data_IF_745772995093
#
_entry.id   IF_745772995093
#
_cell.length_a   1.000
_cell.length_b   1.000
_cell.length_c   1.000
_cell.angle_alpha   90.00
_cell.angle_beta   90.00
_cell.angle_gamma   90.00
#
_symmetry.space_group_name_H-M   'P 1'
#
loop_
_entity.id
_entity.type
_entity.pdbx_description
1 polymer ?
#
# COMPACT_ATOMS: atom_id res chain seq x y z
N UNK A 1 -6.78 19.08 -66.18
CA UNK A 1 -5.22 18.94 -65.51
C UNK A 1 -6.17 19.03 -64.03
N UNK A 2 -5.83 17.56 -63.76
CA UNK A 2 -6.18 17.69 -62.09
C UNK A 2 -5.37 17.75 -61.26
N UNK A 3 -4.91 18.50 -60.18
CA UNK A 3 -3.94 18.65 -59.13
C UNK A 3 -4.06 17.49 -58.59
N UNK A 4 -3.50 16.32 -58.46
CA UNK A 4 -3.08 14.94 -57.57
C UNK A 4 -2.92 16.08 -56.39
N UNK A 5 -3.54 16.18 -55.36
CA UNK A 5 -3.26 16.60 -53.97
C UNK A 5 -2.34 15.17 -53.62
N UNK A 6 -1.26 15.54 -53.62
CA UNK A 6 -0.11 14.33 -52.85
C UNK A 6 -0.63 14.56 -51.21
N UNK A 7 -1.00 13.49 -50.56
CA UNK A 7 -0.94 13.36 -49.51
C UNK A 7 0.16 12.69 -49.17
N UNK A 8 0.89 13.87 -48.10
CA UNK A 8 2.10 13.01 -47.03
C UNK A 8 1.57 12.63 -46.13
N UNK A 9 2.29 11.20 -46.82
CA UNK A 9 2.21 9.87 -45.81
C UNK A 9 3.22 10.43 -44.54
N UNK A 10 3.10 9.96 -43.01
CA UNK A 10 4.09 9.86 -41.97
C UNK A 10 5.16 9.15 -42.32
N UNK A 11 5.46 8.64 -43.34
CA UNK A 11 6.61 7.91 -44.00
C UNK A 11 7.75 9.01 -44.72
N UNK A 12 6.96 10.04 -45.47
CA UNK A 12 7.72 10.66 -46.26
C UNK A 12 8.58 11.81 -44.94
N UNK A 13 7.97 11.67 -43.97
CA UNK A 13 8.53 12.64 -42.98
C UNK A 13 10.10 12.45 -42.87
N UNK A 14 11.13 13.01 -42.14
CA UNK A 14 12.58 12.75 -41.40
C UNK A 14 12.05 11.93 -40.15
N UNK A 15 13.37 11.05 -40.15
CA UNK A 15 12.91 10.13 -39.03
C UNK A 15 12.86 10.82 -37.74
N UNK A 16 13.67 12.01 -37.82
CA UNK A 16 13.71 13.19 -36.22
C UNK A 16 12.08 13.21 -35.93
N UNK A 17 11.43 13.17 -37.35
CA UNK A 17 10.16 13.85 -37.01
C UNK A 17 9.12 12.90 -36.48
N UNK A 18 9.53 11.46 -37.52
CA UNK A 18 8.59 10.39 -36.94
C UNK A 18 9.48 10.06 -35.24
N UNK A 19 10.47 10.03 -34.99
CA UNK A 19 11.15 9.82 -33.39
C UNK A 19 10.50 10.86 -32.33
N UNK A 20 10.02 11.90 -33.00
CA UNK A 20 9.49 12.91 -31.82
C UNK A 20 7.56 12.42 -31.87
N UNK A 21 7.29 12.18 -32.92
CA UNK A 21 5.91 11.67 -32.92
C UNK A 21 5.74 10.03 -32.19
N UNK A 22 6.90 9.24 -32.16
CA UNK A 22 6.99 8.53 -31.12
C UNK A 22 7.18 8.21 -29.80
N UNK A 23 7.76 9.37 -29.35
CA UNK A 23 7.84 10.03 -27.88
C UNK A 23 6.61 10.58 -27.79
N UNK A 24 6.18 10.89 -28.01
CA UNK A 24 4.59 11.90 -27.62
C UNK A 24 3.78 10.43 -27.73
N UNK A 25 3.76 9.53 -28.33
CA UNK A 25 2.48 8.63 -27.78
C UNK A 25 2.14 8.50 -25.81
N UNK A 26 0.81 8.01 -26.02
CA UNK A 26 0.05 8.42 -24.63
C UNK A 26 0.39 7.20 -23.89
N UNK A 27 0.71 6.18 -24.17
CA UNK A 27 1.07 4.95 -23.80
C UNK A 27 1.83 3.71 -24.34
N UNK A 28 2.22 2.52 -23.48
CA UNK A 28 3.18 2.01 -24.30
C UNK A 28 2.23 1.32 -25.37
N UNK A 29 0.75 0.66 -24.92
CA UNK A 29 -0.15 0.37 -26.30
C UNK A 29 0.15 0.87 -27.27
N UNK A 30 -0.15 2.27 -27.12
CA UNK A 30 -0.09 3.50 -28.54
C UNK A 30 1.10 3.04 -29.07
N UNK A 31 2.30 3.23 -28.71
CA UNK A 31 3.86 2.89 -28.95
C UNK A 31 3.63 1.91 -29.78
N UNK A 32 3.02 0.72 -29.25
CA UNK A 32 3.64 -0.81 -29.83
C UNK A 32 2.62 -1.01 -31.10
N UNK A 33 1.61 -0.24 -31.10
CA UNK A 33 0.73 -0.53 -32.02
C UNK A 33 0.85 0.59 -33.24
N UNK A 34 1.68 1.74 -32.76
CA UNK A 34 1.96 2.34 -34.07
C UNK A 34 3.49 1.81 -34.69
N UNK A 35 4.44 0.94 -34.19
CA UNK A 35 5.39 0.25 -34.20
C UNK A 35 5.05 -0.64 -35.14
N UNK A 36 3.88 -1.28 -35.43
CA UNK A 36 3.75 -1.96 -36.56
C UNK A 36 2.95 -1.72 -37.83
N UNK A 37 2.56 -0.25 -37.77
CA UNK A 37 2.05 0.58 -38.97
C UNK A 37 2.59 0.44 -39.70
N UNK A 38 4.05 0.45 -39.87
CA UNK A 38 4.88 0.53 -41.13
C UNK A 38 6.73 0.35 -41.25
N UNK A 39 6.65 -0.88 -42.06
CA UNK A 39 8.02 -0.85 -41.48
C UNK A 39 9.44 -0.06 -41.63
N UNK A 40 9.06 1.26 -41.74
CA UNK A 40 10.01 2.58 -41.36
C UNK A 40 9.94 2.99 -40.28
N UNK A 41 8.73 2.91 -39.18
CA UNK A 41 8.49 2.93 -38.28
C UNK A 41 9.14 1.99 -37.13
N UNK A 42 8.63 0.60 -37.52
CA UNK A 42 8.99 -0.45 -37.13
C UNK A 42 10.73 -0.60 -36.43
N UNK A 43 11.67 -0.47 -38.15
CA UNK A 43 12.99 -0.13 -38.21
C UNK A 43 13.70 1.50 -36.72
N UNK A 44 12.61 2.32 -36.85
CA UNK A 44 12.89 3.73 -36.13
C UNK A 44 12.95 3.41 -34.52
N UNK A 45 11.46 2.82 -34.29
CA UNK A 45 11.18 1.73 -33.14
C UNK A 45 12.37 0.98 -32.51
N UNK A 46 13.07 0.13 -33.23
CA UNK A 46 13.38 -1.07 -33.16
C UNK A 46 15.24 -0.73 -32.37
N UNK A 47 15.55 0.67 -33.62
CA UNK A 47 16.42 1.81 -32.95
C UNK A 47 16.64 2.42 -31.87
N UNK A 48 15.56 2.56 -31.42
CA UNK A 48 14.91 3.64 -30.51
C UNK A 48 14.41 2.81 -28.81
N UNK A 49 14.42 1.57 -28.97
CA UNK A 49 13.11 1.05 -28.33
C UNK A 49 13.70 1.67 -26.65
N UNK A 50 14.57 1.56 -26.05
CA UNK A 50 14.90 2.13 -24.45
C UNK A 50 14.76 3.65 -24.52
N UNK A 51 14.74 4.46 -25.29
CA UNK A 51 14.50 6.09 -25.61
C UNK A 51 12.93 5.95 -25.60
N UNK A 52 12.41 5.29 -26.30
CA UNK A 52 10.84 5.49 -26.31
C UNK A 52 10.10 4.82 -25.64
N UNK A 53 10.52 3.64 -24.90
CA UNK A 53 9.90 3.34 -23.70
C UNK A 53 10.03 3.58 -22.06
N UNK A 54 11.45 4.17 -22.26
CA UNK A 54 11.28 5.28 -20.99
C UNK A 54 10.21 6.70 -20.72
N UNK A 55 10.83 7.14 -22.50
CA UNK A 55 10.12 8.26 -22.73
C UNK A 55 8.32 8.35 -22.61
N UNK A 56 7.54 7.72 -23.61
CA UNK A 56 6.46 7.24 -23.48
C UNK A 56 5.98 7.11 -22.34
N UNK A 57 6.99 5.72 -20.97
CA UNK A 57 6.23 5.45 -20.43
C UNK A 57 6.27 6.76 -18.94
N UNK A 58 7.18 7.63 -19.15
CA UNK A 58 6.51 9.28 -18.55
C UNK A 58 5.43 9.73 -19.03
N UNK A 59 4.99 9.50 -19.93
CA UNK A 59 3.82 10.62 -20.68
C UNK A 59 2.66 9.66 -19.93
N UNK A 60 2.34 8.08 -19.68
CA UNK A 60 1.78 7.01 -19.59
C UNK A 60 1.16 7.76 -17.59
N UNK A 61 2.46 7.82 -16.82
CA UNK A 61 2.32 7.47 -15.61
C UNK A 61 2.18 9.63 -14.93
N UNK A 62 1.76 10.02 -13.97
CA UNK A 62 1.43 10.89 -13.34
C UNK A 62 3.15 11.14 -13.06
N UNK A 63 3.24 12.40 -13.10
CA UNK A 63 4.93 12.78 -12.12
C UNK A 63 4.89 12.28 -10.92
N UNK A 64 3.82 12.57 -10.03
CA UNK A 64 3.34 12.29 -8.20
C UNK A 64 3.90 11.11 -8.23
N UNK A 65 3.62 9.69 -9.48
CA UNK A 65 3.78 8.49 -8.65
C UNK A 65 4.64 7.70 -9.21
N UNK A 66 5.63 8.78 -10.23
CA UNK A 66 6.62 8.32 -11.20
C UNK A 66 7.84 7.31 -10.28
N UNK A 67 8.33 8.08 -9.58
CA UNK A 67 9.44 7.60 -8.27
C UNK A 67 8.71 6.19 -7.74
N UNK A 68 7.92 6.27 -7.20
CA UNK A 68 7.01 5.19 -6.58
C UNK A 68 7.06 3.82 -7.46
N UNK A 69 6.53 4.11 -8.68
CA UNK A 69 6.03 2.94 -9.87
C UNK A 69 7.69 2.40 -9.76
N UNK A 70 8.55 3.10 -9.84
CA UNK A 70 10.14 2.95 -10.13
C UNK A 70 10.53 2.06 -9.16
N UNK A 71 10.43 2.79 -8.22
CA UNK A 71 11.15 1.77 -7.25
C UNK A 71 10.20 0.52 -6.49
N UNK A 72 8.96 0.74 -6.77
CA UNK A 72 8.37 -0.87 -6.57
C UNK A 72 8.81 -1.73 -8.06
N UNK A 73 8.90 -1.62 -9.42
CA UNK A 73 9.94 -2.22 -10.06
C UNK A 73 11.06 -2.84 -9.78
N UNK A 74 11.96 -1.96 -8.94
CA UNK A 74 13.19 -1.95 -8.86
C UNK A 74 13.29 -2.87 -7.38
N UNK A 75 12.43 -2.77 -6.68
CA UNK A 75 12.29 -3.24 -5.40
C UNK A 75 12.52 -4.84 -5.17
N UNK A 76 12.11 -5.33 -6.75
CA UNK A 76 11.48 -6.70 -7.02
C UNK A 76 12.90 -7.66 -7.14
N UNK A 77 14.47 -6.61 -6.58
CA UNK A 77 15.66 -7.17 -6.09
C UNK A 77 16.03 -7.24 -5.31
N UNK A 78 14.93 -6.18 -3.96
CA UNK A 78 15.43 -5.75 -2.99
C UNK A 78 14.33 -6.71 -1.74
N UNK A 79 14.64 -8.16 -1.98
CA UNK A 79 14.20 -9.12 -0.90
C UNK A 79 15.05 -8.84 0.41
N UNK A 80 14.43 -8.92 1.59
CA UNK A 80 14.87 -9.02 2.93
C UNK A 80 14.99 -10.08 3.32
N UNK A 81 16.23 -11.01 4.03
CA UNK A 81 16.08 -12.30 4.59
C UNK A 81 14.90 -12.43 5.65
N UNK A 82 14.30 -13.39 5.70
CA UNK A 82 13.36 -13.46 7.06
C UNK A 82 14.22 -13.00 9.03
N UNK A 83 12.98 -12.64 9.41
CA UNK A 83 13.45 -11.90 10.30
C UNK A 83 14.71 -12.28 11.56
N UNK A 84 14.16 -13.66 11.93
CA UNK A 84 14.94 -14.88 12.32
C UNK A 84 16.72 -14.94 12.16
N UNK A 85 17.22 -14.73 10.53
CA UNK A 85 18.30 -13.84 10.36
C UNK A 85 18.68 -12.93 9.79
N UNK A 86 18.03 -12.10 10.46
CA UNK A 86 18.90 -10.40 10.28
C UNK A 86 19.60 -9.82 11.49
N UNK A 87 20.63 -9.57 11.22
CA UNK A 87 20.63 -8.68 12.43
C UNK A 87 20.95 -7.19 12.42
N UNK A 88 20.52 -6.18 13.48
CA UNK A 88 20.07 -4.67 13.19
C UNK A 88 20.90 -4.47 11.89
N UNK A 89 22.28 -4.54 12.02
CA UNK A 89 22.81 -3.73 10.93
C UNK A 89 22.81 -4.47 9.48
N UNK A 90 21.78 -5.69 9.45
CA UNK A 90 21.36 -5.60 8.04
C UNK A 90 20.25 -5.32 7.93
N UNK A 91 19.39 -5.17 8.82
CA UNK A 91 17.80 -4.33 9.02
C UNK A 91 18.36 -2.90 8.72
N UNK A 92 19.12 -1.81 8.39
CA UNK A 92 19.52 -0.69 8.16
C UNK A 92 20.86 -0.62 6.95
N UNK A 93 20.95 -1.83 6.82
CA UNK A 93 21.60 -2.12 4.99
C UNK A 93 20.09 -2.41 4.22
N UNK A 94 19.73 -3.06 4.73
CA UNK A 94 18.25 -3.45 3.49
C UNK A 94 17.41 -2.19 2.94
N UNK A 95 16.82 -1.20 4.28
CA UNK A 95 16.68 -0.04 4.32
C UNK A 95 17.31 0.74 3.69
N UNK A 96 18.45 1.02 3.32
CA UNK A 96 19.48 1.79 3.07
C UNK A 96 19.34 1.80 1.24
N UNK A 97 18.92 -0.30 0.91
CA UNK A 97 19.10 -0.14 -0.51
C UNK A 97 17.51 0.71 -1.06
N UNK A 98 16.61 0.52 -0.42
CA UNK A 98 15.16 1.15 -0.34
C UNK A 98 15.66 3.01 -1.02
N UNK A 99 15.74 2.94 0.46
CA UNK A 99 16.28 4.60 0.08
C UNK A 99 17.32 5.13 -1.43
N UNK A 100 18.73 4.17 -1.12
CA UNK A 100 19.07 4.67 -2.86
C UNK A 100 18.32 4.40 -3.41
N UNK A 101 17.57 3.12 -3.56
CA UNK A 101 16.72 2.99 -5.03
C UNK A 101 16.09 4.35 -5.23
N UNK A 102 15.38 4.85 -3.79
CA UNK A 102 14.33 6.01 -4.41
C UNK A 102 14.81 7.21 -4.95
N UNK A 103 16.32 7.31 -4.10
CA UNK A 103 17.20 8.64 -4.23
C UNK A 103 17.85 8.28 -5.27
N UNK A 104 18.06 8.12 -6.02
CA UNK A 104 18.70 7.18 -7.56
C UNK A 104 17.88 6.57 -8.55
N UNK A 105 16.47 6.36 -8.34
CA UNK A 105 15.97 6.04 -9.05
C UNK A 105 14.74 6.31 -10.49
N UNK A 106 15.40 6.65 -11.52
CA UNK A 106 15.32 7.49 -12.15
C UNK A 106 15.49 6.42 -13.18
N UNK A 107 14.24 6.24 -13.96
CA UNK A 107 14.39 5.10 -15.28
C UNK A 107 15.41 5.92 -16.27
N UNK A 108 16.71 5.35 -16.01
CA UNK A 108 17.57 6.02 -17.66
C UNK A 108 17.48 5.00 -18.00
N UNK A 109 16.70 4.50 -18.98
CA UNK A 109 17.50 3.46 -20.14
C UNK A 109 16.62 2.39 -20.11
N UNK A 110 14.84 2.47 -19.98
CA UNK A 110 14.04 1.01 -19.89
C UNK A 110 14.27 0.77 -20.91
N UNK A 111 14.06 -1.30 -20.79
CA UNK A 111 14.40 -1.56 -21.99
C UNK A 111 12.40 -2.07 -21.98
N UNK A 112 11.84 -2.31 -22.96
CA UNK A 112 10.41 -2.24 -22.99
C UNK A 112 9.90 -3.33 -22.71
N UNK A 113 10.52 -4.36 -22.54
CA UNK A 113 9.61 -5.18 -21.17
C UNK A 113 9.19 -4.90 -20.25
N UNK A 114 10.69 -4.32 -19.77
CA UNK A 114 10.30 -3.34 -18.04
C UNK A 114 9.68 -2.17 -18.19
N UNK A 115 9.41 -1.64 -19.38
CA UNK A 115 8.60 -0.22 -19.34
C UNK A 115 7.06 -1.31 -19.43
N UNK A 116 6.80 -2.24 -20.07
CA UNK A 116 5.65 -2.77 -20.25
C UNK A 116 5.34 -3.55 -18.80
N UNK A 117 5.93 -3.61 -17.91
CA UNK A 117 5.59 -4.70 -16.51
C UNK A 117 5.12 -3.23 -15.23
N UNK A 118 6.00 -2.12 -15.99
CA UNK A 118 5.82 -0.80 -15.23
C UNK A 118 4.32 0.03 -14.95
N UNK A 119 3.96 -0.36 -16.76
CA UNK A 119 3.07 0.07 -17.05
C UNK A 119 1.46 -0.87 -16.94
N UNK A 120 1.75 -2.00 -16.59
CA UNK A 120 0.98 -3.27 -15.96
C UNK A 120 0.69 -3.05 -14.65
N UNK A 121 2.09 -2.74 -13.67
CA UNK A 121 1.63 -2.27 -12.50
C UNK A 121 1.02 -1.13 -11.71
N UNK A 122 1.20 -0.40 -12.79
CA UNK A 122 0.61 1.07 -12.88
C UNK A 122 -1.16 0.92 -12.95
N UNK A 123 -1.63 0.26 -14.06
CA UNK A 123 -3.06 0.49 -14.62
C UNK A 123 -3.57 -0.64 -13.12
N UNK A 124 -2.88 -1.57 -12.85
CA UNK A 124 -3.63 -2.24 -11.64
C UNK A 124 -3.74 -1.46 -10.44
N UNK A 125 -2.85 -0.65 -10.01
CA UNK A 125 -2.76 -0.04 -9.16
C UNK A 125 -3.73 1.82 -9.35
N UNK A 126 -3.79 1.94 -10.56
CA UNK A 126 -5.13 2.45 -11.00
C UNK A 126 -6.42 1.91 -10.52
N UNK A 127 -6.51 0.99 -10.83
CA UNK A 127 -8.21 0.01 -10.85
C UNK A 127 -8.20 0.01 -9.52
N UNK A 128 -7.11 -0.35 -8.81
CA UNK A 128 -7.26 -0.46 -7.02
C UNK A 128 -7.66 0.45 -6.30
N UNK A 129 -7.41 1.94 -6.92
CA UNK A 129 -7.34 3.44 -6.48
C UNK A 129 -8.97 3.77 -6.78
N UNK A 130 -9.61 3.49 -7.83
CA UNK A 130 -10.84 3.50 -8.54
C UNK A 130 -11.54 2.81 -7.68
N UNK A 131 -11.42 1.44 -6.93
CA UNK A 131 -12.32 0.66 -6.15
C UNK A 131 -12.20 0.98 -4.78
N UNK A 132 -11.01 1.60 -4.50
CA UNK A 132 -10.79 2.39 -3.20
C UNK A 132 -11.86 3.51 -2.82
N UNK A 133 -11.86 4.45 -4.14
CA UNK A 133 -12.99 5.71 -3.78
C UNK A 133 -14.30 5.57 -3.96
N UNK A 134 -14.82 3.93 -4.62
CA UNK A 134 -15.79 3.67 -4.70
C UNK A 134 -16.72 3.22 -3.42
N UNK A 135 -15.50 2.24 -3.14
CA UNK A 135 -16.17 1.26 -1.70
C UNK A 135 -15.53 1.62 -0.70
N UNK A 136 -14.34 2.86 -0.38
CA UNK A 136 -14.48 3.25 0.90
C UNK A 136 -15.44 3.37 2.05
N UNK A 137 -16.71 4.01 1.74
CA UNK A 137 -17.64 3.37 2.59
C UNK A 137 -18.65 2.71 2.82
N UNK A 138 -18.21 1.40 1.80
CA UNK A 138 -19.34 0.67 1.53
C UNK A 138 -18.12 -0.85 1.67
N UNK A 139 -18.57 -1.32 2.65
CA UNK A 139 -17.70 -2.86 2.95
C UNK A 139 -18.77 -4.22 2.60
N UNK A 140 -18.52 -4.68 2.00
CA UNK A 140 -19.24 -5.91 1.92
C UNK A 140 -21.09 -5.63 1.99
N UNK A 141 -21.33 -5.84 3.53
CA UNK A 141 -22.73 -5.78 3.78
C UNK A 141 -22.86 -4.22 4.65
N UNK A 142 -21.77 -3.79 4.75
CA UNK A 142 -21.95 -2.85 6.25
C UNK A 142 -21.67 -1.39 5.16
N UNK A 143 -22.22 -0.61 5.65
CA UNK A 143 -22.44 1.17 5.02
C UNK A 143 -21.78 1.94 6.30
N UNK A 144 -21.21 2.51 5.57
CA UNK A 144 -20.44 3.96 6.81
C UNK A 144 -20.90 5.29 6.04
N UNK A 145 -22.27 5.53 7.12
CA UNK A 145 -22.99 6.54 6.39
C UNK A 145 -21.92 7.98 6.91
N UNK A 146 -21.59 7.87 7.89
CA UNK A 146 -20.98 9.10 8.25
C UNK A 146 -19.51 9.32 6.97
N UNK A 147 -19.00 8.90 6.38
CA UNK A 147 -18.34 8.36 5.46
C UNK A 147 -18.55 8.98 3.97
N UNK A 148 -19.36 7.78 3.87
CA UNK A 148 -20.21 8.19 2.46
C UNK A 148 -21.07 9.90 2.32
N UNK A 149 -21.43 10.48 3.91
CA UNK A 149 -21.80 12.03 4.00
C UNK A 149 -20.73 12.70 3.81
N UNK A 150 -19.46 12.19 4.07
CA UNK A 150 -18.33 13.30 3.75
C UNK A 150 -17.81 13.43 2.66
N UNK A 151 -18.50 11.82 1.76
CA UNK A 151 -17.89 12.32 0.22
C UNK A 151 -18.57 12.70 -0.54
N UNK A 152 -20.02 12.67 0.28
CA UNK A 152 -21.12 13.50 -0.47
C UNK A 152 -21.09 15.00 -0.63
N UNK A 153 -20.64 15.75 1.06
CA UNK A 153 -20.25 16.97 1.04
C UNK A 153 -18.73 17.40 0.45
N UNK A 154 -18.34 16.64 0.41
CA UNK A 154 -16.74 17.47 -0.54
C UNK A 154 -16.59 16.16 -1.60
N UNK A 155 -16.37 16.47 -2.71
CA UNK A 155 -15.83 15.40 -3.70
C UNK A 155 -14.08 15.25 -3.32
N UNK A 156 -13.64 14.19 -3.84
CA UNK A 156 -12.35 13.73 -3.84
C UNK A 156 -12.15 14.76 -4.86
N UNK A 157 -10.63 14.86 -4.12
CA UNK A 157 -9.25 16.12 -4.83
C UNK A 157 -8.52 15.01 -5.37
N UNK A 158 -7.42 15.75 -6.62
CA UNK A 158 -6.46 15.08 -7.32
C UNK A 158 -5.39 14.72 -6.40
N UNK A 159 -4.86 15.21 -5.12
CA UNK A 159 -4.27 15.30 -4.18
C UNK A 159 -4.68 13.71 -3.19
N UNK A 160 -5.58 13.70 -3.20
CA UNK A 160 -6.49 12.48 -2.31
C UNK A 160 -5.85 11.41 -3.25
N UNK A 161 -6.78 11.49 -4.57
CA UNK A 161 -6.61 10.32 -5.50
C UNK A 161 -4.68 9.74 -5.77
N UNK A 162 -3.73 10.36 -5.97
CA UNK A 162 -2.39 10.91 -6.04
C UNK A 162 -2.04 10.00 -4.87
N UNK A 163 -2.08 10.03 -3.75
CA UNK A 163 -2.21 9.81 -2.22
C UNK A 163 -2.30 8.26 -2.39
N UNK A 164 -3.57 7.87 -2.52
CA UNK A 164 -4.26 6.66 -3.06
C UNK A 164 -3.03 5.51 -3.61
N UNK A 165 -2.99 6.29 -5.01
CA UNK A 165 -1.70 5.85 -6.00
C UNK A 165 -0.59 5.43 -5.04
N UNK A 166 -0.01 6.46 -4.58
CA UNK A 166 0.95 6.30 -3.88
C UNK A 166 1.27 5.30 -2.81
N UNK A 167 0.36 5.86 -1.82
CA UNK A 167 0.61 4.76 -0.85
C UNK A 167 0.33 2.83 -0.77
N UNK A 168 -0.48 3.02 -2.10
CA UNK A 168 -0.55 1.11 -3.01
C UNK A 168 0.32 1.01 -3.65
N UNK A 169 1.50 1.57 -3.92
CA UNK A 169 2.95 1.70 -4.79
C UNK A 169 4.18 1.48 -3.32
N UNK A 170 3.93 2.46 -2.27
CA UNK A 170 4.52 2.00 -1.23
C UNK A 170 4.46 0.27 -0.22
N UNK A 171 2.99 0.22 -0.31
CA UNK A 171 2.52 -1.29 0.38
C UNK A 171 2.89 -2.38 -0.53
N UNK A 172 3.42 -2.33 -1.52
CA UNK A 172 3.89 -3.47 -2.48
C UNK A 172 5.47 -3.18 -2.36
N UNK A 173 5.96 -1.93 -2.36
CA UNK A 173 7.41 -1.88 -1.84
C UNK A 173 7.60 -2.67 -0.63
N UNK A 174 6.93 -2.70 0.35
CA UNK A 174 7.06 -2.88 1.79
C UNK A 174 6.83 -4.10 1.83
N UNK A 175 5.35 -4.38 1.01
CA UNK A 175 5.53 -6.01 0.66
C UNK A 175 6.44 -7.17 -0.42
N UNK A 176 7.46 -6.21 -1.07
CA UNK A 176 8.27 -6.93 -1.73
C UNK A 176 9.64 -6.94 -0.76
N UNK A 177 9.80 -6.26 -0.36
CA UNK A 177 10.84 -5.97 1.25
C UNK A 177 10.43 -7.07 2.13
N UNK A 178 9.16 -7.34 2.88
CA UNK A 178 9.28 -8.41 3.87
C UNK A 178 8.50 -9.79 3.10
N UNK A 179 8.68 -10.09 1.69
CA UNK A 179 8.39 -11.31 1.25
C UNK A 179 8.98 -12.92 1.73
N UNK A 180 10.07 -12.98 1.99
CA UNK A 180 10.36 -13.96 2.97
C UNK A 180 10.41 -13.72 4.68
N UNK A 181 9.49 -12.47 5.29
CA UNK A 181 9.24 -12.47 6.49
C UNK A 181 8.20 -13.38 7.04
N UNK A 182 8.53 -14.43 7.74
CA UNK A 182 7.82 -15.42 8.46
C UNK A 182 7.88 -15.73 9.75
N UNK A 183 7.17 -16.02 10.85
CA UNK A 183 6.78 -15.71 12.11
C UNK A 183 5.78 -16.68 12.82
N UNK A 184 6.72 -17.65 13.79
CA UNK A 184 6.06 -18.88 14.11
C UNK A 184 6.69 -19.72 14.58
N UNK A 185 5.52 -20.94 14.86
CA UNK A 185 6.09 -22.16 15.36
C UNK A 185 6.84 -22.44 16.73
N UNK A 186 7.15 -23.44 17.26
CA UNK A 186 7.15 -24.01 18.77
C UNK A 186 8.54 -23.55 18.87
N UNK A 187 8.58 -22.08 19.24
CA UNK A 187 9.55 -21.21 19.54
C UNK A 187 9.91 -20.92 20.56
N UNK A 188 11.18 -20.60 21.60
CA UNK A 188 10.67 -20.22 22.93
C UNK A 188 10.34 -18.30 22.92
N UNK A 189 10.07 -18.38 24.24
CA UNK A 189 9.08 -16.96 24.56
C UNK A 189 11.02 -15.87 24.40
N UNK A 190 11.95 -16.32 24.44
CA UNK A 190 13.05 -15.14 24.28
C UNK A 190 13.18 -14.98 22.47
N UNK A 191 12.93 -16.20 21.75
CA UNK A 191 12.45 -15.75 20.45
C UNK A 191 11.84 -14.48 20.04
N UNK A 192 10.37 -14.47 20.54
CA UNK A 192 9.71 -13.49 19.80
C UNK A 192 9.66 -12.40 20.67
N UNK A 193 10.66 -12.03 21.62
CA UNK A 193 11.37 -10.72 22.15
C UNK A 193 11.90 -9.92 21.30
N UNK A 194 13.04 -11.06 20.95
CA UNK A 194 14.31 -10.38 20.06
C UNK A 194 13.98 -10.21 18.59
N UNK A 195 12.62 -11.16 17.99
CA UNK A 195 11.94 -10.34 17.12
C UNK A 195 11.28 -9.27 17.24
N UNK A 196 10.38 -8.88 18.16
CA UNK A 196 9.40 -7.73 18.57
C UNK A 196 10.61 -6.44 18.48
N UNK A 197 11.86 -6.57 19.06
CA UNK A 197 13.15 -5.66 19.20
C UNK A 197 13.74 -5.07 17.60
N UNK A 198 14.17 -6.08 17.07
CA UNK A 198 14.09 -6.35 15.64
C UNK A 198 13.41 -5.61 15.30
N UNK A 199 12.09 -5.84 15.06
CA UNK A 199 10.77 -4.79 14.09
C UNK A 199 10.86 -3.70 14.42
N UNK A 200 10.69 -3.61 15.81
CA UNK A 200 10.74 -1.83 16.38
C UNK A 200 12.19 -1.00 15.58
N UNK A 201 13.37 -1.41 15.79
CA UNK A 201 14.21 -1.25 14.90
C UNK A 201 14.08 -1.21 12.92
N UNK A 202 13.19 -1.78 12.86
CA UNK A 202 12.98 -2.17 11.72
C UNK A 202 12.04 -0.60 11.69
N UNK A 203 11.15 -0.59 12.36
CA UNK A 203 10.12 0.25 11.72
C UNK A 203 10.51 1.98 12.03
N UNK A 204 11.28 1.83 12.95
CA UNK A 204 12.86 3.39 13.50
C UNK A 204 13.59 3.86 11.90
N UNK A 205 14.05 2.58 11.49
CA UNK A 205 14.90 2.69 10.18
C UNK A 205 14.07 3.01 8.84
N UNK A 206 12.89 2.39 8.85
CA UNK A 206 12.12 3.08 7.43
C UNK A 206 11.38 3.92 8.04
N UNK A 207 11.15 4.72 9.22
CA UNK A 207 10.46 6.02 9.51
C UNK A 207 11.18 7.24 9.16
N UNK A 208 12.42 6.81 9.69
CA UNK A 208 13.79 7.92 9.91
C UNK A 208 14.20 8.26 8.40
N UNK A 209 14.28 7.23 7.50
CA UNK A 209 15.54 6.91 6.41
C UNK A 209 14.77 6.53 5.18
N UNK A 210 12.93 6.19 5.02
CA UNK A 210 12.77 5.78 3.77
C UNK A 210 11.69 6.11 3.44
N UNK A 211 10.39 6.44 4.30
CA UNK A 211 9.53 6.87 4.34
C UNK A 211 9.32 7.79 5.61
N UNK A 212 8.30 8.95 5.20
CA UNK A 212 7.86 9.46 6.63
C UNK A 212 6.58 8.90 7.38
N UNK A 213 6.56 9.00 8.77
CA UNK A 213 5.19 8.94 9.15
C UNK A 213 3.66 8.74 8.70
N UNK A 214 3.34 9.77 8.31
CA UNK A 214 2.87 10.34 7.91
C UNK A 214 1.92 9.36 6.73
N UNK A 215 3.83 8.97 5.60
CA UNK A 215 2.99 7.86 4.48
C UNK A 215 3.27 6.73 5.22
N UNK A 216 3.65 5.71 6.30
CA UNK A 216 3.38 4.74 6.69
C UNK A 216 2.09 4.89 7.26
N UNK A 217 1.34 6.11 8.01
CA UNK A 217 -0.26 6.05 8.23
C UNK A 217 -0.71 6.04 6.70
N UNK A 218 -0.81 5.99 5.97
CA UNK A 218 -1.27 5.56 4.63
C UNK A 218 -1.40 4.59 4.18
N UNK A 219 0.11 3.99 4.53
CA UNK A 219 0.09 2.36 3.83
C UNK A 219 -0.78 1.94 5.22
N UNK A 220 -0.49 1.93 6.18
CA UNK A 220 -1.68 1.22 6.90
C UNK A 220 -2.70 1.49 6.60
N UNK A 221 -3.46 2.63 6.34
CA UNK A 221 -5.09 2.84 5.79
C UNK A 221 -5.04 2.25 4.80
N UNK A 222 -4.19 1.86 3.22
CA UNK A 222 -4.50 0.97 2.27
C UNK A 222 -4.49 -0.50 2.48
N UNK A 223 -3.76 -0.41 3.42
CA UNK A 223 -3.32 -2.01 4.32
C UNK A 223 -4.75 -2.59 4.75
N UNK A 224 -5.65 -1.70 5.39
CA UNK A 224 -6.97 -1.66 6.31
C UNK A 224 -7.65 -1.98 5.25
N UNK A 225 -7.93 -0.66 3.94
CA UNK A 225 -8.61 -0.95 2.88
C UNK A 225 -8.97 -2.49 2.12
N UNK A 226 -8.19 -2.71 2.16
CA UNK A 226 -7.59 -4.27 1.74
C UNK A 226 -8.42 -5.44 2.08
N UNK A 227 -8.06 -5.43 3.77
CA UNK A 227 -8.81 -6.55 4.47
C UNK A 227 -10.02 -5.98 4.63
N UNK A 228 -10.77 -4.89 4.57
CA UNK A 228 -11.79 -5.01 4.58
C UNK A 228 -12.76 -5.45 3.22
N UNK A 229 -12.38 -5.14 1.88
CA UNK A 229 -12.59 -5.74 1.09
C UNK A 229 -12.66 -7.28 0.84
N UNK A 230 -11.38 -7.85 1.10
CA UNK A 230 -11.21 -9.12 0.84
C UNK A 230 -12.03 -9.60 2.18
N UNK A 231 -12.16 -9.24 3.27
CA UNK A 231 -12.68 -10.07 4.40
C UNK A 231 -13.86 -9.50 5.35
N UNK A 232 -14.21 -8.18 5.01
CA UNK A 232 -15.32 -7.73 5.71
C UNK A 232 -14.99 -7.54 7.17
N UNK A 233 -16.09 -7.20 7.86
CA UNK A 233 -15.49 -7.24 9.38
C UNK A 233 -16.30 -8.46 10.33
N UNK A 234 -17.20 -8.85 9.49
CA UNK A 234 -18.26 -10.11 9.64
C UNK A 234 -17.17 -11.64 10.58
N UNK A 235 -16.07 -11.90 9.96
CA UNK A 235 -15.10 -13.26 10.35
C UNK A 235 -14.57 -12.93 11.44
N UNK A 236 -14.58 -13.84 12.47
CA UNK A 236 -13.69 -13.73 13.46
C UNK A 236 -12.35 -13.19 13.49
N UNK A 237 -11.70 -12.40 14.19
CA UNK A 237 -11.18 -11.64 14.30
C UNK A 237 -9.12 -12.58 14.55
N UNK A 238 -9.38 -13.59 15.68
CA UNK A 238 -8.20 -14.14 15.11
C UNK A 238 -7.59 -14.88 13.91
N UNK A 239 -8.79 -15.33 13.42
CA UNK A 239 -9.08 -15.92 12.35
C UNK A 239 -8.43 -15.19 10.56
N UNK A 240 -8.83 -13.72 10.90
CA UNK A 240 -8.57 -12.34 9.86
C UNK A 240 -7.28 -12.27 9.95
N UNK A 241 -6.54 -12.14 11.66
CA UNK A 241 -5.14 -11.82 11.34
C UNK A 241 -4.52 -13.03 11.40
N UNK A 242 -4.79 -14.06 11.40
CA UNK A 242 -4.07 -15.47 10.77
C UNK A 242 -3.90 -15.05 9.41
N UNK A 243 -4.90 -15.14 8.37
CA UNK A 243 -5.26 -15.24 7.05
C UNK A 243 -4.42 -14.08 6.42
N UNK A 244 -5.25 -13.20 6.48
CA UNK A 244 -4.57 -11.81 5.84
C UNK A 244 -3.27 -11.43 5.82
N UNK A 245 -2.74 -11.49 6.61
CA UNK A 245 -1.14 -11.04 5.76
C UNK A 245 -0.73 -11.85 5.14
N UNK A 246 -1.22 -13.41 5.18
CA UNK A 246 -1.02 -14.13 3.70
C UNK A 246 -1.44 -13.63 2.30
N UNK A 247 -2.59 -13.10 2.36
CA UNK A 247 -3.37 -12.28 1.25
C UNK A 247 -2.59 -11.27 0.88
N UNK A 248 -2.39 -10.05 1.73
CA UNK A 248 -1.47 -9.41 1.53
C UNK A 248 0.10 -9.86 0.95
N UNK A 249 0.35 -10.94 1.28
CA UNK A 249 1.52 -10.87 0.82
C UNK A 249 1.91 -11.48 -0.63
N UNK A 250 0.36 -11.65 -1.05
CA UNK A 250 1.02 -12.10 -2.63
C UNK A 250 0.92 -10.82 -3.33
N UNK A 251 0.49 -9.32 -3.03
CA UNK A 251 0.81 -7.99 -3.59
C UNK A 251 -0.26 -7.76 -4.49
N UNK A 252 0.14 -6.68 -4.88
CA UNK A 252 -1.31 -5.88 -6.26
C UNK A 252 -1.36 -6.78 -6.92
N UNK A 253 -0.82 -7.83 -7.78
CA UNK A 253 -1.38 -8.77 -8.72
C UNK A 253 -2.65 -9.75 -8.81
N UNK A 254 -2.60 -9.50 -7.22
CA UNK A 254 -3.41 -10.88 -6.74
C UNK A 254 -5.10 -10.20 -5.84
N UNK A 255 -4.60 -8.64 -5.22
CA UNK A 255 -5.35 -8.32 -4.69
C UNK A 255 -6.11 -7.54 -5.64
N UNK A 256 -5.42 -7.05 -6.85
CA UNK A 256 -6.49 -6.55 -8.37
C UNK A 256 -7.34 -7.53 -8.56
N UNK A 257 -6.48 -8.91 -8.77
CA UNK A 257 -7.22 -10.04 -9.53
C UNK A 257 -9.11 -10.44 -8.38
N UNK A 258 -8.79 -10.09 -7.25
CA UNK A 258 -9.23 -10.20 -6.06
C UNK A 258 -10.61 -9.14 -5.83
N UNK A 259 -10.35 -8.49 -5.87
CA UNK A 259 -10.96 -6.86 -5.70
C UNK A 259 -11.76 -6.55 -7.24
N UNK A 260 -11.04 -6.22 -8.09
CA UNK A 260 -11.45 -5.50 -9.82
C UNK A 260 -12.17 -6.49 -10.49
N UNK A 261 -11.15 -7.90 -10.84
CA UNK A 261 -11.51 -8.73 -12.07
C UNK A 261 -12.47 -9.90 -11.57
N UNK A 262 -12.65 -10.37 -9.70
CA UNK A 262 -13.30 -11.10 -9.64
C UNK A 262 -14.67 -10.80 -9.19
N UNK A 263 -15.95 -11.49 -9.16
CA UNK A 263 -17.78 -10.57 -9.69
C UNK A 263 -17.48 -10.79 -7.76
N UNK A 264 -18.21 -9.69 -7.25
CA UNK A 264 -18.19 -9.87 -5.72
C UNK A 264 -19.10 -11.10 -4.81
N UNK A 265 -20.13 -11.50 -5.88
CA UNK A 265 -20.44 -12.98 -5.78
C UNK A 265 -19.74 -14.21 -5.16
N UNK A 266 -18.54 -14.20 -6.37
CA UNK A 266 -17.61 -15.38 -6.39
C UNK A 266 -16.26 -15.01 -5.75
N UNK A 267 -16.02 -13.65 -5.03
CA UNK A 267 -15.16 -13.37 -4.36
C UNK A 267 -14.79 -14.49 -2.97
N UNK A 268 -15.51 -14.74 -2.62
CA UNK A 268 -15.30 -15.87 -0.97
C UNK A 268 -14.68 -17.02 -1.30
N UNK A 269 -15.51 -17.50 -2.83
CA UNK A 269 -14.59 -18.91 -3.24
C UNK A 269 -13.43 -18.74 -4.01
N UNK A 270 -12.82 -18.02 -4.15
CA UNK A 270 -11.59 -17.27 -4.92
C UNK A 270 -10.82 -16.90 -3.92
N UNK A 271 -10.90 -16.49 -2.44
CA UNK A 271 -10.08 -16.54 -1.39
C UNK A 271 -10.00 -17.79 -0.52
N UNK A 272 -10.90 -19.18 -0.39
CA UNK A 272 -11.13 -20.12 0.11
C UNK A 272 -9.94 -20.63 -0.60
N UNK A 273 -9.66 -20.81 -1.97
CA UNK A 273 -8.68 -21.77 -2.25
C UNK A 273 -7.34 -21.32 -1.90
N UNK A 274 -6.85 -20.13 -1.71
CA UNK A 274 -6.03 -19.71 -1.22
C UNK A 274 -5.49 -19.64 0.18
N UNK A 275 -6.45 -19.31 0.75
CA UNK A 275 -7.02 -19.76 2.61
C UNK A 275 -6.22 -21.02 3.03
N UNK A 276 -6.48 -21.84 2.66
CA UNK A 276 -5.84 -23.07 2.73
C UNK A 276 -4.06 -23.27 2.99
N UNK A 277 -3.47 -22.72 1.46
CA UNK A 277 -2.10 -22.34 1.26
C UNK A 277 -1.42 -21.71 2.34
N UNK A 278 -2.66 -20.25 2.88
CA UNK A 278 -2.04 -19.56 4.03
C UNK A 278 -1.85 -20.22 4.98
N UNK A 279 -3.20 -20.61 5.61
CA UNK A 279 -2.89 -21.57 6.91
C UNK A 279 -1.91 -22.51 7.36
N UNK A 280 -1.54 -23.47 5.85
CA UNK A 280 -0.80 -24.82 6.15
C UNK A 280 0.95 -23.65 6.39
N UNK A 281 1.31 -22.56 5.90
CA UNK A 281 2.47 -22.01 6.45
C UNK A 281 2.73 -21.13 7.34
N UNK A 282 3.61 -20.77 8.27
CA UNK A 282 3.73 -19.85 9.50
C UNK A 282 3.16 -18.61 8.84
N UNK A 283 2.87 -17.66 9.88
CA UNK A 283 1.90 -16.16 9.62
C UNK A 283 3.39 -15.30 9.37
N UNK A 284 2.79 -14.74 7.74
CA UNK A 284 3.52 -13.72 7.21
C UNK A 284 4.02 -12.53 8.14
N UNK A 285 5.07 -11.87 7.95
CA UNK A 285 5.39 -10.98 8.84
C UNK A 285 4.90 -9.29 8.58
N UNK A 286 4.59 -9.17 7.04
CA UNK A 286 3.87 -8.14 6.45
C UNK A 286 3.08 -7.38 7.34
N UNK A 287 1.97 -7.76 8.52
CA UNK A 287 0.54 -7.42 9.38
C UNK A 287 1.55 -6.78 10.43
N UNK A 288 2.96 -7.53 10.53
CA UNK A 288 3.63 -6.72 11.95
C UNK A 288 4.45 -5.40 11.29
N UNK A 289 5.03 -5.77 9.78
CA UNK A 289 5.48 -4.51 9.54
C UNK A 289 4.79 -3.33 9.10
N UNK A 290 3.49 -3.67 8.70
CA UNK A 290 2.60 -2.56 8.24
C UNK A 290 1.76 -2.39 9.00
N UNK A 291 2.46 -1.76 10.54
CA UNK A 291 1.55 -1.32 11.79
C UNK A 291 2.02 -0.07 11.99
N UNK A 292 1.27 0.40 13.08
CA UNK A 292 2.07 0.99 13.74
C UNK A 292 2.98 0.91 15.18
N UNK A 293 3.32 -0.06 15.40
CA UNK A 293 3.98 -1.31 16.36
C UNK A 293 3.70 -0.52 17.26
N UNK A 294 4.42 -1.13 18.66
CA UNK A 294 4.51 -0.94 20.30
C UNK A 294 3.81 0.68 20.17
N UNK A 295 3.49 0.85 20.94
CA UNK A 295 3.21 2.48 21.55
C UNK A 295 4.73 3.15 21.75
N UNK A 296 5.82 2.87 21.92
CA UNK A 296 7.06 3.20 21.92
C UNK A 296 8.11 3.16 20.70
N UNK A 297 7.33 2.39 19.37
CA UNK A 297 8.35 2.42 18.81
C UNK A 297 8.56 3.54 17.71
N UNK A 298 7.81 3.71 17.04
CA UNK A 298 8.28 5.11 16.11
C UNK A 298 6.83 6.35 16.18
N UNK A 299 5.38 5.56 16.60
CA UNK A 299 4.43 6.57 16.73
C UNK A 299 4.29 6.87 17.95
N UNK A 300 3.37 7.95 18.60
CA UNK A 300 3.28 8.42 20.06
C UNK A 300 4.63 8.89 20.89
N UNK A 301 5.65 9.60 19.55
CA UNK A 301 6.44 10.44 20.25
C UNK A 301 5.88 12.09 19.80
N UNK A 302 6.98 12.81 20.38
CA UNK A 302 6.68 14.36 20.18
C UNK A 302 7.06 14.38 18.85
N UNK A 303 6.24 15.09 17.63
CA UNK A 303 6.44 15.07 16.57
C UNK A 303 8.05 16.26 16.37
N UNK A 304 8.82 15.55 15.76
CA UNK A 304 9.90 15.95 15.42
C UNK A 304 9.61 17.61 14.45
N UNK A 305 10.41 18.42 14.50
CA UNK A 305 10.98 19.34 13.16
C UNK A 305 10.47 18.53 11.49
N UNK A 306 9.81 19.08 11.00
CA UNK A 306 9.35 18.67 9.28
C UNK A 306 10.05 18.53 8.42
N UNK A 307 11.74 19.40 8.59
CA UNK A 307 12.49 19.11 7.71
C UNK A 307 13.42 17.93 8.36
N UNK A 308 13.33 17.35 9.36
CA UNK A 308 14.35 16.15 9.75
C UNK A 308 13.21 14.77 9.26
N UNK A 309 12.48 14.65 8.92
CA UNK A 309 11.71 13.60 8.24
C UNK A 309 12.19 13.08 6.68
N UNK A 310 12.94 12.09 6.09
CA UNK A 310 12.90 11.86 4.92
C UNK A 310 11.43 11.18 4.23
N UNK A 311 10.69 12.15 3.59
CA UNK A 311 9.39 11.54 2.61
C UNK A 311 9.88 11.04 1.56
N UNK A 312 9.15 9.91 1.27
CA UNK A 312 9.23 8.90 0.32
C UNK A 312 9.32 10.02 -1.27
N UNK A 313 8.25 10.80 -1.38
CA UNK A 313 7.91 11.99 -1.97
C UNK A 313 7.45 13.58 -1.11
N UNK A 314 7.76 14.70 -1.99
CA UNK A 314 8.02 16.06 -1.04
C UNK A 314 6.49 16.52 -2.17
N UNK A 315 5.68 16.79 -1.38
CA UNK A 315 4.07 17.25 -2.08
C UNK A 315 2.83 17.47 -1.31
N UNK A 316 2.45 16.51 -0.12
CA UNK A 316 1.42 16.17 0.42
C UNK A 316 1.26 16.95 1.47
N UNK A 317 1.04 17.98 1.13
CA UNK A 317 1.03 19.36 2.36
C UNK A 317 -0.20 18.82 3.11
N UNK A 318 -1.55 18.62 2.43
CA UNK A 318 -2.88 18.23 3.37
C UNK A 318 -2.81 16.46 3.87
N UNK A 319 -2.05 15.56 3.66
CA UNK A 319 -1.64 14.71 4.69
C UNK A 319 -0.54 14.67 5.41
N UNK A 320 0.00 15.46 5.45
CA UNK A 320 0.82 15.96 6.72
C UNK A 320 -0.13 16.59 7.41
N UNK A 321 -0.85 17.49 7.50
CA UNK A 321 -1.65 17.79 7.85
C UNK A 321 -3.11 17.10 8.97
N UNK A 322 -2.95 16.16 7.84
CA UNK A 322 -4.28 15.41 8.31
C UNK A 322 -3.68 14.35 9.55
N UNK A 323 -2.07 13.80 9.18
CA UNK A 323 -1.35 13.43 9.54
C UNK A 323 -0.92 13.80 11.52
N UNK A 324 -0.53 14.70 11.91
CA UNK A 324 -0.77 16.00 12.74
C UNK A 324 -1.90 15.86 13.12
N UNK A 325 -3.09 15.83 13.03
CA UNK A 325 -4.35 16.07 14.14
C UNK A 325 -4.40 14.49 14.27
N UNK A 326 -4.34 13.74 13.62
CA UNK A 326 -3.95 12.01 14.36
C UNK A 326 -3.46 12.16 15.61
N UNK A 327 -2.47 12.46 15.18
CA UNK A 327 -1.03 12.34 16.14
C UNK A 327 -1.60 12.73 17.26
N UNK A 328 -2.17 14.45 16.85
CA UNK A 328 -2.47 14.82 18.03
C UNK A 328 -3.73 14.33 19.03
N UNK A 329 -4.43 13.73 18.64
CA UNK A 329 -5.81 12.89 18.98
C UNK A 329 -5.20 11.84 19.89
N UNK A 330 -3.97 11.39 19.14
CA UNK A 330 -3.53 9.92 19.76
C UNK A 330 -2.60 10.18 21.32
N UNK A 331 -2.20 11.70 21.03
CA UNK A 331 -1.56 12.36 22.53
C UNK A 331 -2.24 12.41 23.66
N UNK A 332 -3.33 12.54 23.08
CA UNK A 332 -4.68 13.48 24.48
C UNK A 332 -4.49 11.72 25.00
N UNK A 333 -4.15 10.38 24.43
CA UNK A 333 -4.55 9.43 25.37
C UNK A 333 -2.92 8.67 25.79
N UNK A 334 -2.33 9.37 25.02
CA UNK A 334 -0.93 8.75 26.06
C UNK A 334 -0.65 9.32 27.25
N UNK A 335 -0.14 7.91 28.12
CA UNK A 335 0.46 8.45 29.44
C UNK A 335 1.56 7.23 29.88
N UNK A 336 1.99 8.05 30.79
CA UNK A 336 3.53 7.40 31.31
C UNK A 336 3.11 6.41 32.79
N UNK A 337 1.86 7.11 33.27
CA UNK A 337 1.39 6.52 34.53
C UNK A 337 0.84 4.91 34.39
N UNK A 338 1.47 3.66 34.76
CA UNK A 338 1.39 2.38 34.92
C UNK A 338 -0.55 2.28 34.93
N UNK A 339 -1.04 2.70 36.66
CA UNK A 339 -2.08 3.06 36.61
C UNK A 339 -3.24 3.26 35.70
N UNK A 340 -3.10 4.44 34.73
CA UNK A 340 -3.78 4.41 33.71
C UNK A 340 -3.72 4.07 32.40
N UNK A 341 -2.55 3.14 32.50
CA UNK A 341 -1.77 2.78 30.96
C UNK A 341 -3.09 2.04 30.40
N UNK A 342 -3.39 0.92 31.43
CA UNK A 342 -4.62 0.29 30.61
C UNK A 342 -5.81 0.28 29.97
N UNK A 343 -6.41 1.49 30.92
CA UNK A 343 -7.52 2.17 30.54
C UNK A 343 -7.19 2.85 29.31
N UNK A 344 -6.18 3.75 29.35
CA UNK A 344 -5.56 4.65 27.97
C UNK A 344 -5.23 3.79 26.97
N UNK A 345 -5.00 2.38 26.74
CA UNK A 345 -4.38 1.25 26.04
C UNK A 345 -6.08 0.69 25.02
N UNK A 346 -7.09 0.52 26.16
CA UNK A 346 -8.29 0.33 25.57
C UNK A 346 -8.84 1.25 24.42
N UNK A 347 -8.76 2.55 24.82
CA UNK A 347 -9.33 3.91 24.36
C UNK A 347 -8.82 4.48 23.25
N UNK A 348 -7.09 4.19 23.39
CA UNK A 348 -6.54 4.47 22.02
C UNK A 348 -6.79 3.18 20.86
N UNK A 349 -6.89 2.23 21.62
CA UNK A 349 -7.31 0.84 20.37
C UNK A 349 -8.68 1.25 19.40
N UNK A 350 -9.37 1.40 20.14
CA UNK A 350 -10.85 1.89 19.88
C UNK A 350 -11.14 2.80 19.10
N UNK A 351 -9.89 4.53 19.54
CA UNK A 351 -9.98 5.17 18.75
C UNK A 351 -9.22 5.16 17.68
N UNK A 352 -7.90 3.88 17.70
CA UNK A 352 -7.17 3.61 16.19
C UNK A 352 -7.78 2.88 14.65
N UNK A 353 -8.63 2.50 15.83
CA UNK A 353 -10.12 1.63 14.82
C UNK A 353 -10.73 2.55 14.03
N UNK A 354 -10.81 3.64 14.65
CA UNK A 354 -11.58 4.49 14.15
C UNK A 354 -11.36 5.52 13.55
N UNK A 355 -9.78 5.54 13.20
CA UNK A 355 -9.20 6.43 12.44
C UNK A 355 -8.85 5.66 10.97
N UNK A 356 -9.14 3.96 11.58
CA UNK A 356 -8.71 3.13 9.92
C UNK A 356 -10.15 2.57 9.19
N UNK A 357 -11.30 2.90 10.09
CA UNK A 357 -12.80 2.68 8.96
C UNK A 357 -12.63 3.76 8.25
N UNK A 358 -11.87 4.75 8.86
CA UNK A 358 -12.01 6.35 8.38
C UNK A 358 -11.48 6.51 7.04
N UNK A 359 -10.04 5.18 7.08
CA UNK A 359 -8.74 5.28 6.73
C UNK A 359 -8.43 7.03 6.45
N UNK A 360 -8.42 7.48 7.88
CA UNK A 360 -8.33 9.02 7.75
C UNK A 360 -7.03 9.41 7.17
N UNK A 361 -5.78 8.60 6.96
CA UNK A 361 -4.33 9.31 6.42
C UNK A 361 -4.48 9.08 4.90
N UNK A 362 -5.65 8.68 4.17
CA UNK A 362 -5.66 8.66 2.98
C UNK A 362 -6.54 10.09 2.11
N UNK A 363 -6.88 11.16 2.95
CA UNK A 363 -8.07 12.13 2.95
C UNK A 363 -6.68 13.53 3.13
N UNK A 364 -8.02 14.56 2.30
CA UNK A 364 -7.30 16.39 2.92
C UNK A 364 -8.23 16.03 4.40
N UNK A 365 -6.82 16.81 4.88
CA UNK A 365 -7.25 17.83 6.58
C UNK A 365 -8.63 18.38 6.57
N UNK A 366 -8.95 18.65 5.50
CA UNK A 366 -10.77 19.29 5.31
C UNK A 366 -11.48 18.44 5.84
N UNK A 367 -11.71 17.18 5.71
CA UNK A 367 -12.58 16.04 6.15
C UNK A 367 -12.42 15.66 7.97
N UNK A 368 -11.24 16.66 8.49
CA UNK A 368 -11.48 16.06 9.52
C UNK A 368 -12.42 16.68 10.72
N UNK A 369 -13.26 17.72 10.17
CA UNK A 369 -14.54 18.25 10.28
C UNK A 369 -15.59 16.81 10.75
N UNK A 370 -15.43 16.26 9.55
CA UNK A 370 -16.12 15.49 9.64
C UNK A 370 -16.34 13.48 10.16
N UNK A 371 -14.88 13.35 10.26
CA UNK A 371 -14.17 12.39 11.16
C UNK A 371 -14.38 12.72 12.72
N UNK A 372 -13.64 13.96 13.14
CA UNK A 372 -13.82 14.07 14.61
C UNK A 372 -14.85 14.09 15.00
N UNK A 373 -15.88 14.21 14.50
CA UNK A 373 -17.45 14.35 15.42
C UNK A 373 -17.57 12.69 15.80
N UNK A 374 -17.70 12.07 14.37
CA UNK A 374 -17.73 10.27 14.90
C UNK A 374 -16.96 9.49 15.94
N UNK A 375 -15.46 10.35 15.39
CA UNK A 375 -14.39 9.63 16.91
C UNK A 375 -15.26 9.44 18.35
N UNK A 376 -16.33 10.67 18.39
CA UNK A 376 -16.50 10.80 20.35
C UNK A 376 -18.66 9.88 19.88
N UNK A 377 -18.97 9.18 19.04
CA UNK A 377 -20.37 8.47 19.10
C UNK A 377 -19.81 7.23 19.71
N UNK A 378 -20.75 6.80 20.57
CA UNK A 378 -21.03 5.20 20.68
C UNK A 378 -20.90 4.50 19.59
N UNK A 379 -20.05 3.20 19.78
CA UNK A 379 -19.77 2.56 18.64
C UNK A 379 -20.75 1.71 17.97
N UNK A 380 -21.38 2.85 16.93
CA UNK A 380 -21.59 1.86 15.54
C UNK A 380 -22.02 0.80 15.72
N UNK A 381 -22.77 0.39 15.44
CA UNK A 381 -22.35 -1.23 14.92
C UNK A 381 -21.76 -1.95 13.94
N UNK A 382 -21.54 -1.10 12.83
CA UNK A 382 -20.08 -1.31 12.01
C UNK A 382 -18.81 -1.47 12.33
N UNK A 383 -18.58 -1.29 13.90
CA UNK A 383 -17.20 -1.17 14.72
C UNK A 383 -17.29 -2.24 15.87
N UNK A 384 -18.11 -3.05 15.60
CA UNK A 384 -18.25 -4.50 16.00
C UNK A 384 -17.16 -4.97 15.72
N UNK A 385 -16.11 -5.39 16.20
CA UNK A 385 -14.96 -6.82 15.81
C UNK A 385 -13.68 -5.69 15.05
N UNK A 386 -13.70 -4.39 15.32
CA UNK A 386 -12.46 -3.63 14.49
C UNK A 386 -11.62 -3.38 15.68
N UNK A 387 -11.22 -3.46 16.87
CA UNK A 387 -10.40 -3.41 17.89
C UNK A 387 -9.02 -4.00 17.48
N UNK A 388 -8.67 -4.88 16.56
CA UNK A 388 -7.70 -5.46 16.08
C UNK A 388 -7.17 -5.41 15.12
N UNK A 389 -7.46 -4.45 14.00
CA UNK A 389 -7.43 -4.45 12.29
C UNK A 389 -5.49 -3.45 12.72
N UNK A 390 -5.45 -2.01 13.39
CA UNK A 390 -4.95 -0.98 13.90
C UNK A 390 -3.40 -1.61 14.37
N UNK A 391 -3.45 -3.00 15.34
CA UNK A 391 -2.18 -2.99 15.76
C UNK A 391 -2.33 -4.64 15.76
N UNK A 392 -2.19 -5.00 14.26
CA UNK A 392 -1.53 -6.42 13.62
C UNK A 392 -0.44 -6.88 14.40
N UNK A 393 0.59 -6.17 14.53
CA UNK A 393 2.09 -6.44 15.30
C UNK A 393 1.41 -7.20 16.34
N UNK A 394 0.59 -6.78 17.61
CA UNK A 394 0.61 -7.52 18.87
C UNK A 394 -0.44 -8.44 18.74
N UNK A 395 -1.48 -8.35 17.81
CA UNK A 395 -2.21 -9.88 18.13
C UNK A 395 -1.48 -10.43 16.57
N UNK A 396 -0.91 -10.10 15.96
CA UNK A 396 0.32 -11.14 14.96
C UNK A 396 1.28 -12.37 15.82
N UNK A 397 1.61 -11.43 16.49
CA UNK A 397 2.65 -11.67 17.72
C UNK A 397 2.13 -13.08 18.74
N UNK A 398 0.71 -12.53 19.30
CA UNK A 398 -0.14 -13.40 20.09
C UNK A 398 -0.57 -15.09 19.18
N UNK A 399 -1.06 -14.57 17.93
CA UNK A 399 -1.13 -15.75 17.16
C UNK A 399 -0.05 -16.66 16.85
N UNK A 400 1.20 -15.88 16.51
CA UNK A 400 2.37 -17.16 16.06
C UNK A 400 2.99 -17.68 17.46
N UNK A 401 2.69 -16.90 18.72
CA UNK A 401 2.88 -17.78 20.07
C UNK A 401 2.05 -18.65 20.87
N UNK A 402 0.83 -18.92 19.90
CA UNK A 402 0.04 -19.35 20.39
C UNK A 402 -0.96 -20.53 19.23
N UNK A 403 -0.07 -21.09 18.22
CA UNK A 403 -0.39 -22.04 17.01
C UNK A 403 -1.32 -22.96 16.59
N UNK A 404 -1.82 -23.53 18.07
CA UNK A 404 -2.38 -24.76 18.27
C UNK A 404 -3.83 -24.43 19.42
N UNK A 405 -4.05 -22.61 18.78
CA UNK A 405 -5.38 -22.49 19.35
C UNK A 405 -6.56 -23.39 18.14
N UNK A 406 -7.15 -24.64 18.64
CA UNK A 406 -7.53 -25.34 17.36
C UNK A 406 -8.82 -24.83 16.85
N UNK A 407 -9.59 -24.22 17.23
CA UNK A 407 -10.95 -23.89 17.02
C UNK A 407 -10.75 -22.55 15.43
N UNK A 408 -9.45 -22.01 15.13
CA UNK A 408 -9.02 -21.24 14.46
C UNK A 408 -8.78 -22.41 12.76
N UNK A 409 -8.60 -24.00 13.26
CA UNK A 409 -8.59 -24.47 12.19
C UNK A 409 -9.74 -24.89 11.38
N UNK A 410 -11.00 -24.91 12.04
CA UNK A 410 -12.20 -25.75 11.95
C UNK A 410 -13.50 -24.69 12.19
N UNK A 411 -13.27 -23.25 11.75
CA UNK A 411 -14.39 -22.74 11.14
C UNK A 411 -14.56 -22.98 9.91
N UNK A 412 -15.34 -24.01 9.67
CA UNK A 412 -15.86 -23.94 7.88
C UNK A 412 -16.72 -22.65 8.37
N UNK A 413 -16.93 -22.31 6.69
CA UNK A 413 -17.89 -20.97 6.46
C UNK A 413 -18.75 -21.70 6.05
N UNK A 414 -19.28 -21.79 7.45
CA UNK A 414 -21.29 -21.62 7.61
C UNK A 414 -21.64 -20.31 7.94
N UNK A 415 -22.23 -19.75 7.45
CA UNK A 415 -22.28 -17.79 8.21
C UNK A 415 -22.57 -17.03 6.89
#
# INVERSE_FOLDING_TARGET
>A
MTAVRRHVRLTDLANELILAILEFCPDLASLLNASHAHPTIYHLFRAYHNRLATQVLKNELPEEVYTHAGVAFLAGKLTMKNLDNLSLDDISHAVRKITTCRDTGSFHDLDMSSAISVSRLHRKVVDLADVCFRECAETREQNFAPFRNSLTKRQLSKTEQIRIQQSTYLFEILRIFCQEMYVGGDQPQAYYVDLYFKLGELHLNLTENTLAPWEMYQVIAIQSFFRRVLHGFGRDEYRSERVMPGFLSYGIPFLHKAICETDPSERDSFLSQHEQDILEKPIHGIGMVISRGARHTWTRKPLKPLDEYKPFWTGDVAGIRMWKRIEAKQLTMSTDDPVWSDMFDYELLRLEGRLDLWSAALWDDARWEDIEPTLRLPEPECWAGIQHHSEPMEMTFHLARHPDMAWMRHESVEG
#
